data_IF_488368657750
#
_entry.id   IF_488368657750
#
_cell.length_a   1.000
_cell.length_b   1.000
_cell.length_c   1.000
_cell.angle_alpha   90.00
_cell.angle_beta   90.00
_cell.angle_gamma   90.00
#
_symmetry.space_group_name_H-M   'P 1'
#
loop_
_entity.id
_entity.type
_entity.pdbx_description
1 polymer ?
#
# COMPACT_ATOMS: atom_id res chain seq x y z
N UNK A 1 33.83 31.72 -64.04
CA UNK A 1 33.76 30.45 -62.99
C UNK A 1 33.80 30.98 -61.60
N UNK A 2 33.29 30.04 -60.94
CA UNK A 2 33.02 29.85 -59.46
C UNK A 2 33.91 31.04 -58.38
N UNK A 3 33.41 31.61 -57.37
CA UNK A 3 32.08 30.82 -56.26
C UNK A 3 32.25 32.15 -55.17
N UNK A 4 31.39 31.95 -54.40
CA UNK A 4 30.95 32.48 -53.14
C UNK A 4 32.01 32.98 -52.15
N UNK A 5 31.02 34.40 -51.84
CA UNK A 5 31.84 34.01 -50.43
C UNK A 5 30.34 35.16 -49.87
N UNK A 6 29.60 34.44 -48.66
CA UNK A 6 28.06 34.54 -48.75
C UNK A 6 27.97 35.98 -47.67
N UNK A 7 27.30 36.78 -47.95
CA UNK A 7 26.93 38.32 -47.02
C UNK A 7 26.19 38.12 -45.78
N UNK A 8 26.75 39.03 -44.71
CA UNK A 8 26.30 38.73 -43.41
C UNK A 8 25.87 39.68 -43.01
N UNK A 9 24.66 39.92 -43.09
CA UNK A 9 23.82 41.12 -42.44
C UNK A 9 22.56 41.05 -42.84
N UNK A 10 21.58 41.24 -41.25
CA UNK A 10 20.16 41.30 -40.87
C UNK A 10 19.89 40.05 -40.72
N UNK A 11 20.30 39.68 -39.36
CA UNK A 11 19.02 38.84 -38.34
C UNK A 11 18.18 40.19 -37.77
N UNK A 12 16.84 39.86 -38.53
CA UNK A 12 15.68 40.63 -38.02
C UNK A 12 15.46 40.72 -36.16
N UNK A 13 15.11 41.68 -35.94
CA UNK A 13 15.14 42.04 -34.31
C UNK A 13 13.33 41.85 -34.09
N UNK A 14 12.72 41.19 -35.07
CA UNK A 14 11.33 40.88 -34.67
C UNK A 14 10.89 39.81 -34.21
N UNK A 15 11.96 38.49 -33.58
CA UNK A 15 11.53 37.31 -33.57
C UNK A 15 11.96 37.19 -32.25
N UNK A 16 12.05 38.18 -31.23
CA UNK A 16 12.61 38.17 -29.87
C UNK A 16 11.09 37.76 -28.52
N UNK A 17 9.88 38.38 -29.27
CA UNK A 17 9.08 39.08 -28.50
C UNK A 17 7.95 37.96 -28.46
N UNK A 18 7.68 36.71 -28.86
CA UNK A 18 6.69 35.95 -28.55
C UNK A 18 7.09 34.96 -27.67
N UNK A 19 8.32 34.45 -27.06
CA UNK A 19 8.31 33.60 -26.32
C UNK A 19 8.46 33.75 -24.84
N UNK A 20 8.51 35.14 -23.99
CA UNK A 20 8.55 35.60 -23.02
C UNK A 20 6.81 35.33 -22.50
N UNK A 21 5.39 36.19 -23.50
CA UNK A 21 4.45 35.78 -23.02
C UNK A 21 3.55 34.54 -22.68
N UNK A 22 4.42 33.41 -22.91
CA UNK A 22 4.00 31.99 -21.97
C UNK A 22 4.50 31.36 -21.10
N UNK A 23 5.49 32.28 -20.08
CA UNK A 23 6.20 31.70 -18.93
C UNK A 23 5.38 31.32 -18.11
N UNK A 24 5.18 30.47 -17.52
CA UNK A 24 4.40 29.69 -16.38
C UNK A 24 5.36 30.83 -14.72
N UNK A 25 4.29 31.60 -14.38
CA UNK A 25 3.92 32.77 -13.41
C UNK A 25 2.50 32.20 -12.08
N UNK A 26 3.62 32.19 -11.26
CA UNK A 26 2.12 31.70 -9.83
C UNK A 26 1.20 33.72 -9.92
N UNK A 27 -0.33 33.31 -9.56
CA UNK A 27 -0.79 34.39 -9.18
C UNK A 27 0.26 35.47 -7.64
N UNK A 28 -0.68 37.03 -7.98
CA UNK A 28 0.19 37.85 -6.92
C UNK A 28 -0.62 36.68 -5.65
N UNK A 29 -1.78 36.08 -5.87
CA UNK A 29 -2.03 36.37 -4.70
C UNK A 29 -2.43 34.36 -4.71
N UNK A 30 -3.18 34.54 -3.50
CA UNK A 30 -2.73 34.51 -2.15
C UNK A 30 -1.21 34.46 -1.79
N UNK A 31 -1.09 35.33 -1.00
CA UNK A 31 0.45 35.67 -0.40
C UNK A 31 0.63 34.86 0.84
N UNK A 32 2.09 34.39 1.15
CA UNK A 32 2.30 33.75 2.54
C UNK A 32 1.79 34.18 3.61
N UNK A 33 1.49 35.51 4.38
CA UNK A 33 0.86 35.58 4.90
C UNK A 33 -0.77 35.58 4.89
N UNK A 34 -1.21 35.78 3.90
CA UNK A 34 -2.76 35.38 3.56
C UNK A 34 -2.58 33.72 3.55
N UNK A 35 -2.19 33.19 3.23
CA UNK A 35 -2.30 31.66 3.30
C UNK A 35 -1.94 31.50 4.66
N UNK A 36 -1.27 31.83 5.72
CA UNK A 36 -1.04 31.49 6.99
C UNK A 36 -2.45 32.10 7.75
N UNK A 37 -3.03 33.10 7.47
CA UNK A 37 -4.10 33.62 8.01
C UNK A 37 -5.63 32.80 7.95
N UNK A 38 -5.44 32.26 6.63
CA UNK A 38 -6.67 31.57 5.80
C UNK A 38 -6.26 30.24 6.94
N UNK A 39 -4.84 29.51 7.21
CA UNK A 39 -4.93 28.11 7.85
C UNK A 39 -5.27 28.32 8.98
N UNK A 40 -4.73 29.52 9.85
CA UNK A 40 -5.26 29.57 11.10
C UNK A 40 -6.72 30.17 11.52
N UNK A 41 -6.91 30.88 10.74
CA UNK A 41 -8.54 30.70 10.83
C UNK A 41 -9.20 29.09 10.91
N UNK A 42 -8.83 28.92 9.90
CA UNK A 42 -9.83 27.21 9.44
C UNK A 42 -9.39 26.40 10.80
N UNK A 43 -7.74 26.48 11.42
CA UNK A 43 -7.39 25.38 12.32
C UNK A 43 -8.70 25.58 13.96
N UNK A 44 -8.78 27.34 13.99
CA UNK A 44 -9.42 28.18 15.04
C UNK A 44 -10.97 27.91 15.34
N UNK A 45 -11.55 27.33 13.80
CA UNK A 45 -13.27 27.25 13.55
C UNK A 45 -13.18 26.13 14.35
N UNK A 46 -12.21 25.26 14.01
CA UNK A 46 -12.58 23.75 15.17
C UNK A 46 -11.76 23.16 16.02
N UNK A 47 -10.92 24.08 16.51
CA UNK A 47 -10.60 24.08 18.04
C UNK A 47 -9.51 22.99 17.58
N UNK A 48 -8.36 23.02 16.88
CA UNK A 48 -7.77 22.38 16.28
C UNK A 48 -6.07 23.12 16.72
N UNK A 49 -5.97 24.19 17.01
CA UNK A 49 -4.96 24.42 17.76
C UNK A 49 -4.24 23.72 18.64
N UNK A 50 -5.24 22.92 19.50
CA UNK A 50 -4.53 22.05 20.74
C UNK A 50 -3.63 20.54 19.98
N UNK A 51 -4.01 20.20 18.24
CA UNK A 51 -2.92 19.36 17.49
C UNK A 51 -1.99 20.37 16.78
N UNK A 52 -1.70 21.10 16.59
CA UNK A 52 -0.95 22.03 16.17
C UNK A 52 0.54 22.01 16.61
N UNK A 53 0.99 21.34 17.32
CA UNK A 53 2.08 21.57 17.74
C UNK A 53 3.29 21.73 16.27
N UNK A 54 4.60 22.09 17.14
CA UNK A 54 5.68 21.81 15.94
C UNK A 54 5.89 20.35 15.34
N UNK A 55 6.23 19.47 16.15
CA UNK A 55 6.15 18.14 15.79
C UNK A 55 5.40 17.55 14.93
N UNK A 56 3.77 17.66 15.16
CA UNK A 56 2.47 17.10 14.52
C UNK A 56 2.57 17.97 13.18
N UNK A 57 3.46 19.21 12.92
CA UNK A 57 3.16 19.98 11.83
C UNK A 57 4.21 19.23 10.91
N UNK A 58 5.25 18.93 11.63
CA UNK A 58 6.74 18.43 10.60
C UNK A 58 6.20 16.76 10.57
N UNK A 59 5.13 16.04 10.98
CA UNK A 59 4.46 14.87 10.69
C UNK A 59 4.07 14.95 9.32
N UNK A 60 2.87 15.74 9.30
CA UNK A 60 2.08 16.04 8.90
C UNK A 60 2.43 16.26 7.46
N UNK A 61 2.91 17.76 7.33
CA UNK A 61 4.00 17.82 6.03
C UNK A 61 4.67 16.66 5.23
N UNK A 62 5.81 15.97 6.02
CA UNK A 62 5.79 14.44 6.11
C UNK A 62 5.21 13.80 5.03
N UNK A 63 4.01 13.35 5.54
CA UNK A 63 2.76 12.72 5.06
C UNK A 63 2.32 13.07 3.71
N UNK A 64 2.55 14.82 3.91
CA UNK A 64 1.90 14.97 2.36
C UNK A 64 3.35 15.44 1.46
N UNK A 65 4.43 14.99 1.88
CA UNK A 65 5.22 14.85 0.41
C UNK A 65 5.56 13.56 -0.03
N UNK A 66 4.83 12.35 1.05
CA UNK A 66 4.44 11.34 0.39
C UNK A 66 3.39 10.99 -0.73
N UNK A 67 2.13 12.12 -0.65
CA UNK A 67 1.37 11.65 -1.44
C UNK A 67 1.75 12.70 -2.74
N UNK A 68 2.58 13.69 -2.77
CA UNK A 68 3.10 14.18 -3.60
C UNK A 68 3.66 13.39 -4.34
N UNK A 69 4.85 12.17 -3.94
CA UNK A 69 5.64 11.51 -4.26
C UNK A 69 4.89 10.16 -5.01
N UNK A 70 3.53 9.97 -4.60
CA UNK A 70 3.04 8.78 -4.99
C UNK A 70 2.50 9.50 -6.58
N UNK A 71 2.42 10.46 -6.60
CA UNK A 71 1.55 11.25 -8.44
C UNK A 71 2.79 11.03 -9.31
N UNK A 72 4.56 10.76 -8.76
CA UNK A 72 5.07 10.78 -9.65
C UNK A 72 6.26 9.44 -9.55
N UNK A 73 6.11 8.26 -8.78
CA UNK A 73 6.67 7.21 -8.63
C UNK A 73 6.52 5.85 -9.38
N UNK A 74 5.61 6.24 -10.29
CA UNK A 74 5.21 5.87 -11.31
C UNK A 74 5.75 6.14 -12.86
N UNK A 75 5.78 7.78 -12.93
CA UNK A 75 6.68 8.38 -14.25
C UNK A 75 8.11 8.19 -14.07
N UNK A 76 8.29 8.10 -15.65
CA UNK A 76 9.35 8.03 -15.79
C UNK A 76 9.74 9.53 -16.10
N UNK A 77 10.75 10.18 -16.95
CA UNK A 77 11.14 11.36 -17.53
C UNK A 77 9.89 12.52 -17.37
N UNK A 78 9.73 13.54 -16.06
CA UNK A 78 8.90 13.78 -16.34
C UNK A 78 9.26 15.63 -16.71
N UNK A 79 8.67 16.27 -17.98
CA UNK A 79 8.75 17.68 -18.38
C UNK A 79 7.97 18.59 -17.29
N UNK A 80 9.06 19.67 -17.50
CA UNK A 80 8.72 20.78 -16.91
C UNK A 80 7.11 21.04 -17.15
N UNK A 81 6.24 22.08 -16.47
CA UNK A 81 5.37 22.20 -16.34
C UNK A 81 3.80 20.92 -16.86
N UNK A 82 4.20 20.05 -16.58
CA UNK A 82 3.23 18.56 -16.20
C UNK A 82 2.06 18.68 -17.24
N UNK A 83 2.32 18.72 -18.56
CA UNK A 83 1.39 18.89 -19.41
C UNK A 83 0.41 18.07 -19.60
N UNK A 84 0.44 16.50 -19.00
CA UNK A 84 -0.38 15.79 -19.12
C UNK A 84 -1.15 16.11 -17.62
N UNK A 85 -1.10 17.07 -17.07
CA UNK A 85 -2.12 17.39 -15.59
C UNK A 85 -2.78 18.26 -16.64
N UNK A 86 -2.70 19.39 -17.13
CA UNK A 86 -3.16 20.06 -17.47
C UNK A 86 -4.71 20.23 -18.53
N UNK A 87 -4.57 19.09 -19.22
CA UNK A 87 -5.64 18.62 -19.96
C UNK A 87 -6.62 18.13 -18.94
N UNK A 88 -7.86 18.99 -19.16
CA UNK A 88 -8.96 19.03 -18.32
C UNK A 88 -9.86 17.86 -18.90
N UNK A 89 -10.43 16.97 -17.82
CA UNK A 89 -11.16 15.91 -17.39
C UNK A 89 -11.11 14.60 -17.80
N UNK A 90 -10.25 14.07 -18.75
CA UNK A 90 -10.26 12.40 -18.91
C UNK A 90 -8.45 11.79 -18.63
N UNK A 91 -8.69 11.50 -17.94
CA UNK A 91 -7.98 10.12 -17.39
C UNK A 91 -6.76 9.01 -18.56
N UNK A 92 -7.20 9.25 -19.77
CA UNK A 92 -6.80 8.13 -20.49
C UNK A 92 -5.56 7.99 -19.91
N UNK A 93 -5.52 6.71 -18.94
CA UNK A 93 -4.22 5.98 -18.91
C UNK A 93 -3.64 5.53 -20.06
N UNK A 94 -2.82 6.03 -20.87
CA UNK A 94 -1.90 5.32 -22.14
C UNK A 94 -1.27 4.32 -21.26
N UNK A 95 -1.27 2.64 -21.36
CA UNK A 95 -0.89 1.99 -20.91
C UNK A 95 0.61 2.10 -21.27
N UNK A 96 1.75 3.19 -20.83
CA UNK A 96 3.20 2.65 -21.10
C UNK A 96 3.74 1.89 -19.80
N UNK A 97 3.58 0.31 -19.63
CA UNK A 97 4.17 -0.16 -19.70
C UNK A 97 5.78 -0.42 -20.13
N UNK A 98 6.85 -0.05 -18.67
CA UNK A 98 8.01 -0.10 -19.82
C UNK A 98 8.22 -1.31 -19.61
N UNK A 99 8.03 -2.06 -20.26
CA UNK A 99 8.87 -3.59 -20.77
C UNK A 99 10.01 -3.33 -20.58
N UNK A 100 10.48 -4.45 -20.30
CA UNK A 100 12.01 -5.30 -19.84
C UNK A 100 13.13 -4.05 -19.49
N UNK A 101 13.54 -4.12 -18.27
CA UNK A 101 15.30 -4.38 -17.84
C UNK A 101 15.03 -4.62 -16.66
N UNK A 102 14.54 -5.77 -16.09
CA UNK A 102 15.45 -6.63 -14.84
C UNK A 102 15.38 -8.22 -15.02
N UNK A 103 15.92 -8.93 -16.04
CA UNK A 103 16.33 -10.47 -16.80
C UNK A 103 17.11 -10.80 -15.52
N UNK A 104 16.33 -11.56 -14.00
CA UNK A 104 17.20 -12.06 -13.03
C UNK A 104 16.58 -13.38 -13.71
N UNK A 105 17.40 -14.22 -13.47
CA UNK A 105 17.33 -15.91 -13.93
C UNK A 105 15.67 -16.34 -13.71
N UNK A 106 15.33 -16.95 -14.70
CA UNK A 106 14.28 -17.62 -14.91
C UNK A 106 12.76 -17.44 -14.83
N UNK A 107 11.75 -16.98 -14.95
CA UNK A 107 10.55 -16.60 -15.42
C UNK A 107 9.83 -18.23 -14.45
N UNK A 108 10.39 -18.95 -14.23
CA UNK A 108 9.81 -20.26 -14.13
C UNK A 108 8.62 -20.49 -12.76
N UNK A 109 8.88 -19.96 -12.13
CA UNK A 109 8.26 -19.87 -10.58
C UNK A 109 7.39 -18.59 -10.13
N UNK A 110 6.88 -18.33 -11.22
CA UNK A 110 5.70 -17.32 -10.90
C UNK A 110 4.18 -18.05 -11.16
N UNK A 111 4.18 -19.30 -11.04
CA UNK A 111 3.20 -19.61 -11.29
C UNK A 111 2.29 -19.92 -9.98
N UNK A 112 0.98 -19.39 -9.86
CA UNK A 112 0.20 -19.71 -8.37
C UNK A 112 0.02 -21.14 -8.01
N UNK A 113 0.39 -21.59 -6.97
CA UNK A 113 -0.25 -23.07 -6.48
C UNK A 113 -1.28 -23.43 -7.45
N UNK A 114 -1.22 -24.24 -8.01
CA UNK A 114 -2.42 -25.63 -8.55
C UNK A 114 -3.35 -25.59 -7.57
N UNK A 115 -2.63 -26.30 -6.46
CA UNK A 115 -3.64 -26.94 -5.37
C UNK A 115 -4.83 -25.96 -4.38
N UNK A 116 -6.04 -26.52 -4.69
CA UNK A 116 -7.28 -25.27 -3.97
C UNK A 116 -6.93 -24.80 -2.54
N UNK A 117 -7.17 -24.11 -2.17
CA UNK A 117 -7.20 -22.73 -1.26
C UNK A 117 -8.35 -23.69 -0.14
N UNK A 118 -7.53 -24.25 0.74
CA UNK A 118 -8.45 -25.06 1.47
C UNK A 118 -9.71 -23.98 2.93
N UNK A 119 -8.90 -23.15 3.12
CA UNK A 119 -9.29 -21.96 4.04
C UNK A 119 -8.90 -20.59 3.91
N UNK A 120 -9.98 -19.73 4.02
CA UNK A 120 -9.25 -18.31 4.45
C UNK A 120 -9.36 -17.89 6.10
N UNK A 121 -8.22 -16.77 6.16
CA UNK A 121 -8.17 -16.47 7.24
C UNK A 121 -8.13 -14.81 7.08
N UNK A 122 -8.97 -14.22 7.43
CA UNK A 122 -9.54 -12.38 7.35
C UNK A 122 -9.07 -12.22 8.97
N UNK A 123 -8.11 -11.22 8.25
CA UNK A 123 -7.56 -10.12 9.90
C UNK A 123 -7.83 -8.64 9.64
N UNK A 124 -8.73 -7.51 10.12
CA UNK A 124 -8.54 -6.16 10.35
C UNK A 124 -9.49 -5.77 9.00
N UNK A 125 -10.42 -6.14 9.66
CA UNK A 125 -11.75 -5.70 7.87
C UNK A 125 -12.14 -4.67 8.33
N UNK A 126 -12.35 -4.22 10.00
CA UNK A 126 -13.00 -2.92 10.46
C UNK A 126 -14.32 -3.39 10.31
N UNK A 127 -14.53 -2.41 11.57
CA UNK A 127 -16.01 -2.27 12.10
C UNK A 127 -17.44 -1.94 10.85
N UNK A 128 -17.73 -2.95 10.45
CA UNK A 128 -18.77 -3.17 9.20
C UNK A 128 -20.03 -2.17 9.31
N UNK A 129 -21.00 -2.33 10.68
CA UNK A 129 -21.51 -1.35 11.34
C UNK A 129 -21.42 -0.03 10.31
N UNK A 130 -20.58 0.95 10.62
CA UNK A 130 -20.18 1.93 10.56
C UNK A 130 -19.15 2.11 9.41
N UNK A 131 -18.03 1.45 8.71
CA UNK A 131 -16.97 1.83 7.78
C UNK A 131 -17.97 1.31 6.00
N UNK A 132 -18.15 1.92 5.50
CA UNK A 132 -18.30 1.78 4.38
C UNK A 132 -16.77 0.66 3.44
N UNK A 133 -15.83 1.10 3.88
CA UNK A 133 -14.65 0.66 3.37
C UNK A 133 -14.95 -1.07 4.13
N UNK A 134 -14.87 -1.24 5.08
CA UNK A 134 -14.78 -2.07 5.69
C UNK A 134 -15.89 -3.29 5.25
N UNK A 135 -17.18 -2.65 4.78
CA UNK A 135 -18.41 -3.27 3.76
C UNK A 135 -18.23 -3.70 2.39
N UNK A 136 -17.18 -3.32 1.78
CA UNK A 136 -16.94 -3.14 0.88
C UNK A 136 -15.86 -4.31 0.61
N UNK A 137 -14.77 -4.82 1.72
CA UNK A 137 -13.60 -5.52 1.99
C UNK A 137 -14.22 -6.84 1.79
N UNK A 138 -15.21 -6.50 3.14
CA UNK A 138 -15.92 -7.84 3.42
C UNK A 138 -16.44 -8.62 2.70
N UNK A 139 -17.61 -7.56 1.76
CA UNK A 139 -17.81 -8.49 0.28
C UNK A 139 -16.88 -8.68 -0.50
N UNK A 140 -15.89 -8.11 -0.95
CA UNK A 140 -14.96 -8.93 -1.54
C UNK A 140 -14.51 -10.29 -1.40
N UNK A 141 -14.26 -10.59 0.17
CA UNK A 141 -13.92 -11.45 1.09
C UNK A 141 -15.06 -12.38 0.29
N UNK A 142 -16.32 -12.29 0.83
CA UNK A 142 -17.26 -13.43 0.48
C UNK A 142 -17.28 -13.78 -0.91
N UNK A 143 -17.09 -12.71 -1.97
CA UNK A 143 -17.19 -13.22 -3.19
C UNK A 143 -16.09 -13.74 -3.73
N UNK A 144 -14.75 -13.83 -3.01
CA UNK A 144 -13.80 -14.17 -3.22
C UNK A 144 -13.46 -15.60 -3.00
N UNK A 145 -14.48 -15.94 -0.90
CA UNK A 145 -15.16 -17.33 -0.97
C UNK A 145 -15.46 -18.23 -2.05
N UNK A 146 -16.44 -17.64 -2.58
CA UNK A 146 -17.09 -18.35 -3.58
C UNK A 146 -16.64 -18.46 -4.52
N UNK A 147 -15.77 -17.91 -5.58
CA UNK A 147 -15.18 -17.87 -6.68
C UNK A 147 -14.15 -19.07 -6.69
N UNK A 148 -13.05 -18.99 -5.28
CA UNK A 148 -12.58 -20.13 -4.63
C UNK A 148 -12.69 -21.29 -4.52
N UNK A 149 -14.20 -21.45 -4.13
CA UNK A 149 -14.94 -22.59 -3.91
C UNK A 149 -14.40 -23.09 -2.40
N UNK A 150 -14.08 -22.64 -1.66
CA UNK A 150 -13.36 -22.46 -0.62
C UNK A 150 -14.20 -24.02 -0.05
N UNK A 151 -13.20 -25.00 0.57
CA UNK A 151 -13.67 -26.21 0.78
C UNK A 151 -14.06 -26.34 2.37
N UNK A 152 -13.27 -25.66 3.29
CA UNK A 152 -12.90 -25.40 4.71
C UNK A 152 -13.54 -24.22 5.41
N UNK A 153 -13.04 -23.42 6.27
CA UNK A 153 -13.63 -22.68 6.74
C UNK A 153 -13.16 -21.27 6.54
N UNK A 154 -13.66 -20.32 6.89
CA UNK A 154 -13.76 -18.71 6.17
C UNK A 154 -13.32 -17.86 7.93
N UNK A 155 -12.21 -17.87 8.85
CA UNK A 155 -12.50 -17.17 9.66
C UNK A 155 -11.79 -15.96 9.66
N UNK A 156 -12.49 -14.92 10.40
CA UNK A 156 -12.41 -13.76 10.68
C UNK A 156 -12.31 -12.85 11.97
N UNK A 157 -11.48 -11.85 12.19
CA UNK A 157 -11.04 -11.69 13.58
C UNK A 157 -10.87 -10.36 13.05
N UNK A 158 -11.55 -9.32 14.18
CA UNK A 158 -11.82 -7.99 14.23
C UNK A 158 -11.67 -7.36 15.58
N UNK A 159 -10.57 -6.99 15.75
CA UNK A 159 -10.66 -6.29 17.55
C UNK A 159 -12.22 -5.31 17.97
N UNK A 160 -12.29 -4.44 17.30
CA UNK A 160 -13.06 -3.51 17.20
C UNK A 160 -14.91 -4.19 16.83
N UNK A 161 -15.22 -5.37 16.35
CA UNK A 161 -16.56 -6.10 15.68
C UNK A 161 -17.38 -5.61 17.30
N UNK A 162 -18.53 -5.01 16.87
CA UNK A 162 -19.83 -5.02 18.19
C UNK A 162 -20.35 -6.19 17.49
N UNK A 163 -21.40 -6.72 18.50
CA UNK A 163 -22.32 -7.96 18.60
C UNK A 163 -23.21 -8.02 17.27
N UNK A 164 -23.43 -6.62 16.71
CA UNK A 164 -24.04 -6.88 15.50
C UNK A 164 -22.96 -7.22 14.19
N UNK A 165 -21.71 -6.89 14.49
CA UNK A 165 -20.69 -7.26 13.43
C UNK A 165 -20.72 -8.39 13.20
N UNK A 166 -20.50 -9.18 14.81
CA UNK A 166 -19.87 -10.64 15.02
C UNK A 166 -21.32 -11.22 14.37
N UNK A 167 -22.33 -11.07 15.08
CA UNK A 167 -23.66 -11.79 13.56
C UNK A 167 -24.14 -11.81 12.67
N UNK A 168 -23.21 -10.92 11.89
CA UNK A 168 -23.54 -10.51 10.46
C UNK A 168 -22.39 -11.70 9.62
N UNK A 169 -21.25 -11.61 10.37
CA UNK A 169 -20.07 -12.51 9.67
C UNK A 169 -20.44 -14.10 10.27
N UNK A 170 -21.12 -14.49 11.34
CA UNK A 170 -21.47 -15.62 11.38
C UNK A 170 -22.77 -16.30 10.73
N UNK A 171 -23.74 -15.14 10.22
CA UNK A 171 -24.97 -15.41 9.29
C UNK A 171 -24.86 -15.73 7.44
N UNK A 172 -23.10 -15.03 7.71
CA UNK A 172 -22.75 -14.72 5.76
C UNK A 172 -22.01 -16.17 5.64
N UNK A 173 -22.03 -17.04 7.11
CA UNK A 173 -21.40 -18.35 6.89
C UNK A 173 -19.20 -18.12 6.98
N UNK A 174 -18.78 -17.52 7.54
CA UNK A 174 -17.57 -17.20 8.25
C UNK A 174 -17.38 -18.14 9.46
N UNK A 175 -16.27 -17.92 10.48
CA UNK A 175 -16.48 -18.35 11.80
C UNK A 175 -15.40 -17.39 12.76
N UNK A 176 -15.96 -16.90 13.02
CA UNK A 176 -15.18 -16.06 14.15
C UNK A 176 -13.98 -16.51 14.49
N UNK A 177 -12.52 -15.38 14.68
CA UNK A 177 -11.68 -15.80 15.68
C UNK A 177 -12.14 -15.49 17.11
N UNK A 178 -12.28 -16.20 18.55
CA UNK A 178 -12.49 -15.89 19.50
C UNK A 178 -11.63 -14.69 20.61
N UNK A 179 -10.42 -14.93 20.09
CA UNK A 179 -9.35 -14.02 20.58
C UNK A 179 -8.08 -13.31 19.87
N UNK A 180 -7.35 -12.19 20.45
CA UNK A 180 -6.79 -11.95 19.01
C UNK A 180 -5.33 -12.78 19.18
N UNK A 181 -5.06 -13.55 18.12
CA UNK A 181 -4.18 -13.85 17.64
C UNK A 181 -2.96 -13.52 17.36
N UNK A 182 -3.07 -12.27 16.93
CA UNK A 182 -1.78 -11.14 16.77
C UNK A 182 -1.24 -11.59 15.26
N UNK A 183 -2.10 -12.45 14.63
CA UNK A 183 -1.45 -12.48 12.78
C UNK A 183 -0.62 -14.21 13.68
N UNK A 184 -0.20 -14.62 14.89
CA UNK A 184 0.59 -15.57 14.93
C UNK A 184 -0.29 -17.25 14.76
N UNK A 185 -0.59 -17.40 13.69
CA UNK A 185 -1.67 -18.15 13.21
C UNK A 185 -0.85 -18.99 12.25
N UNK A 186 -0.24 -20.50 12.64
CA UNK A 186 -0.24 -21.65 11.83
C UNK A 186 -0.65 -22.25 11.00
N UNK A 187 -0.29 -22.22 9.74
CA UNK A 187 -1.30 -23.37 9.22
C UNK A 187 -0.21 -24.87 8.10
N UNK A 188 -1.35 -25.48 8.17
CA UNK A 188 -0.64 -26.79 7.39
C UNK A 188 -1.12 -26.97 6.19
N UNK A 189 -2.92 -26.39 5.75
CA UNK A 189 -2.92 -26.85 4.33
C UNK A 189 -2.76 -24.97 3.42
N UNK A 190 -2.91 -24.90 2.17
CA UNK A 190 -2.76 -24.18 1.22
C UNK A 190 -4.32 -22.86 1.81
N UNK A 191 -3.43 -21.87 2.59
CA UNK A 191 -4.51 -20.90 3.35
C UNK A 191 -4.62 -19.56 2.42
N UNK A 192 -5.49 -18.90 2.37
CA UNK A 192 -5.40 -17.67 1.69
C UNK A 192 -5.49 -16.78 3.09
N UNK A 193 -4.64 -15.80 3.55
CA UNK A 193 -4.96 -14.59 4.11
C UNK A 193 -5.24 -13.77 3.82
N UNK A 194 -6.93 -12.88 4.20
CA UNK A 194 -6.93 -12.03 4.02
C UNK A 194 -6.75 -10.84 4.55
N UNK A 195 -5.84 -9.67 4.27
CA UNK A 195 -5.39 -8.92 5.14
C UNK A 195 -5.25 -7.23 4.59
N UNK A 196 -5.96 -6.87 3.34
CA UNK A 196 -6.40 -5.36 3.10
C UNK A 196 -6.36 -4.62 4.03
N UNK A 197 -5.06 -3.11 4.18
CA UNK A 197 -4.70 -2.14 4.62
C UNK A 197 -4.29 -2.72 6.21
N UNK A 198 -4.23 -4.29 6.90
CA UNK A 198 -3.57 -4.30 7.92
C UNK A 198 -2.15 -3.45 8.46
N UNK A 199 -2.28 -3.20 9.23
CA UNK A 199 -0.69 -2.74 9.54
C UNK A 199 0.50 -4.05 9.43
N UNK A 200 1.57 -3.78 9.01
CA UNK A 200 2.88 -4.08 9.38
C UNK A 200 3.25 -5.38 9.72
N UNK A 201 3.05 -4.91 11.24
CA UNK A 201 2.95 -6.05 12.19
C UNK A 201 2.36 -7.39 12.41
N UNK A 202 1.29 -7.19 11.58
CA UNK A 202 0.40 -8.15 11.25
C UNK A 202 0.89 -9.56 10.19
N UNK A 203 1.84 -8.36 9.25
CA UNK A 203 2.11 -9.34 8.27
C UNK A 203 3.27 -10.45 8.65
N UNK A 204 3.87 -9.47 9.32
CA UNK A 204 5.46 -9.92 9.88
C UNK A 204 5.12 -10.83 10.82
N UNK A 205 3.82 -11.21 11.95
CA UNK A 205 3.58 -12.12 11.91
C UNK A 205 3.17 -13.27 11.42
N UNK A 206 1.91 -13.37 10.79
CA UNK A 206 2.00 -14.46 9.60
C UNK A 206 2.98 -15.02 9.07
N UNK A 207 4.04 -14.39 8.45
CA UNK A 207 5.18 -14.79 7.85
C UNK A 207 6.12 -16.02 9.31
N UNK A 208 6.11 -14.98 10.03
CA UNK A 208 7.04 -15.28 11.55
C UNK A 208 6.24 -17.17 12.27
N UNK A 209 4.98 -16.90 12.26
CA UNK A 209 4.26 -18.14 12.79
C UNK A 209 4.58 -19.63 11.52
N UNK A 210 4.57 -18.92 10.58
CA UNK A 210 4.36 -19.75 8.93
C UNK A 210 6.24 -19.85 8.70
N UNK A 211 7.24 -19.25 9.52
CA UNK A 211 8.45 -19.39 8.73
C UNK A 211 9.19 -20.84 8.54
N UNK A 212 10.08 -20.64 6.89
CA UNK A 212 10.50 -21.98 6.14
C UNK A 212 9.87 -22.55 5.57
N UNK A 213 9.64 -23.70 5.37
CA UNK A 213 8.62 -24.14 4.22
C UNK A 213 7.38 -24.11 4.42
N UNK A 214 6.96 -23.86 5.59
CA UNK A 214 5.63 -23.72 6.11
C UNK A 214 5.06 -22.64 4.93
N UNK A 215 5.70 -21.63 4.46
CA UNK A 215 5.23 -20.25 4.08
C UNK A 215 4.40 -20.87 2.80
N UNK A 216 4.77 -22.20 2.20
CA UNK A 216 5.18 -22.95 1.02
C UNK A 216 2.71 -22.91 1.29
N UNK A 217 2.60 -22.91 2.20
CA UNK A 217 1.14 -23.25 2.35
C UNK A 217 0.03 -21.75 2.42
N UNK A 218 0.93 -20.75 2.51
CA UNK A 218 0.63 -19.19 2.65
C UNK A 218 0.38 -18.61 1.63
N UNK A 219 -1.36 -17.86 1.12
CA UNK A 219 -1.26 -17.16 0.59
C UNK A 219 -1.41 -15.86 0.91
N UNK A 220 -1.27 -14.39 0.62
CA UNK A 220 -1.56 -13.60 1.16
C UNK A 220 -2.70 -12.59 0.24
N UNK A 221 -3.64 -12.33 0.28
CA UNK A 221 -4.06 -10.91 -0.49
C UNK A 221 -4.20 -9.86 0.33
N UNK A 222 -3.36 -8.84 0.37
CA UNK A 222 -2.93 -8.03 1.21
C UNK A 222 -2.34 -6.40 0.66
N UNK A 223 -1.66 -5.65 1.31
CA UNK A 223 -0.67 -4.07 1.41
C UNK A 223 0.44 -5.29 0.24
N UNK A 224 0.82 -4.57 -0.69
CA UNK A 224 2.04 -5.07 -1.72
C UNK A 224 3.39 -4.68 -0.48
N UNK A 225 3.87 -6.38 -0.92
CA UNK A 225 5.34 -5.91 0.21
C UNK A 225 6.81 -4.92 -0.34
N UNK A 226 6.18 -5.54 -1.72
CA UNK A 226 7.04 -4.59 -2.97
C UNK A 226 7.15 -2.74 -2.40
N UNK A 227 6.07 -2.57 -1.68
CA UNK A 227 5.69 -1.03 -1.55
C UNK A 227 6.13 -0.54 -0.11
N UNK A 228 6.38 -1.65 1.00
CA UNK A 228 7.48 -1.38 2.10
C UNK A 228 8.90 -1.15 1.54
N UNK A 229 9.35 -2.14 0.62
CA UNK A 229 10.55 -1.90 -0.01
C UNK A 229 11.16 -0.61 -0.57
N UNK A 230 10.20 0.07 -1.37
CA UNK A 230 10.28 1.59 -1.79
C UNK A 230 10.21 2.32 -0.48
N UNK A 231 8.87 2.40 0.22
CA UNK A 231 8.70 3.29 1.15
C UNK A 231 9.46 3.66 2.18
N UNK A 232 9.79 2.66 3.17
CA UNK A 232 10.59 2.46 4.21
C UNK A 232 12.26 1.98 4.14
N UNK A 233 13.17 3.20 4.38
CA UNK A 233 14.73 2.59 4.10
C UNK A 233 14.75 1.14 4.91
N UNK A 234 15.31 0.14 4.33
CA UNK A 234 16.00 -1.04 4.04
C UNK A 234 16.71 -1.07 5.79
N UNK A 235 17.31 -0.41 6.40
CA UNK A 235 17.81 -0.46 7.89
C UNK A 235 16.75 -0.61 8.53
N UNK A 236 15.36 0.09 8.96
CA UNK A 236 14.26 0.29 9.31
C UNK A 236 13.76 -0.68 9.05
N UNK A 237 12.81 -1.15 7.75
CA UNK A 237 12.37 -2.00 7.28
C UNK A 237 13.27 -3.48 8.13
N UNK A 238 14.10 -3.48 7.94
CA UNK A 238 14.70 -4.47 9.07
C UNK A 238 14.71 -4.60 10.35
N UNK A 239 14.39 -3.62 11.06
CA UNK A 239 14.36 -3.74 12.21
C UNK A 239 12.86 -3.89 12.98
N UNK A 240 12.02 -3.31 12.08
CA UNK A 240 10.92 -3.38 12.41
C UNK A 240 10.03 -4.33 12.25
N UNK A 241 10.33 -5.03 10.64
CA UNK A 241 9.09 -6.23 10.43
C UNK A 241 10.52 -6.61 9.01
N UNK A 242 11.17 -7.30 10.33
CA UNK A 242 12.37 -8.36 9.77
C UNK A 242 12.08 -9.43 8.47
N UNK A 243 10.79 -10.07 9.18
CA UNK A 243 9.88 -11.68 8.33
C UNK A 243 10.00 -10.69 6.85
N UNK A 244 9.05 -9.89 6.95
CA UNK A 244 8.96 -9.21 5.52
C UNK A 244 10.11 -8.55 5.26
N UNK A 245 10.93 -7.85 5.41
CA UNK A 245 12.34 -7.89 5.07
C UNK A 245 13.23 -9.11 4.50
N UNK A 246 13.35 -10.31 5.42
CA UNK A 246 14.02 -11.44 4.69
C UNK A 246 13.44 -12.16 3.72
N UNK A 247 11.95 -12.14 3.64
CA UNK A 247 11.41 -13.07 2.90
C UNK A 247 11.28 -12.71 1.26
N UNK A 248 10.99 -10.97 1.56
CA UNK A 248 10.91 -10.23 -0.18
C UNK A 248 11.80 -10.83 -1.17
N UNK A 249 13.08 -10.93 -1.52
CA UNK A 249 13.17 -11.64 -2.47
C UNK A 249 13.09 -12.91 -2.85
N UNK A 250 12.53 -13.40 -1.92
CA UNK A 250 11.60 -15.40 -2.28
C UNK A 250 10.50 -15.32 -2.11
N UNK A 251 9.36 -13.99 -2.39
CA UNK A 251 8.22 -13.89 -2.57
C UNK A 251 7.93 -13.91 -3.98
N UNK A 252 6.73 -14.66 -4.26
CA UNK A 252 6.28 -14.09 -6.10
C UNK A 252 4.82 -13.16 -5.18
N UNK A 253 4.87 -12.32 -6.51
CA UNK A 253 4.14 -10.93 -5.59
C UNK A 253 3.52 -10.61 -6.94
N UNK A 254 1.77 -10.66 -7.06
CA UNK A 254 1.24 -9.79 -8.44
C UNK A 254 0.19 -8.61 -7.91
N UNK A 255 0.69 -7.30 -8.11
CA UNK A 255 -0.53 -6.24 -7.97
C UNK A 255 -1.67 -6.83 -8.41
N UNK A 256 -2.65 -6.17 -7.56
CA UNK A 256 -4.13 -6.51 -8.09
C UNK A 256 -4.17 -4.74 -8.43
N UNK A 257 -4.90 -4.88 -10.03
CA UNK A 257 -5.03 -3.42 -10.32
C UNK A 257 -6.46 -2.97 -9.74
N UNK A 258 -6.23 -1.91 -9.14
CA UNK A 258 -7.78 -1.08 -8.46
C UNK A 258 -8.52 -0.69 -9.33
N UNK A 259 -9.47 -1.20 -10.27
CA UNK A 259 -10.66 -0.84 -11.07
C UNK A 259 -11.67 -0.67 -10.22
N UNK A 260 -11.86 -0.74 -8.80
CA UNK A 260 -13.58 0.01 -8.27
C UNK A 260 -13.66 1.69 -8.05
N UNK A 261 -14.51 1.78 -7.59
CA UNK A 261 -14.72 3.33 -8.17
C UNK A 261 -14.12 4.18 -7.12
N UNK A 262 -14.48 3.61 -6.14
CA UNK A 262 -13.69 3.81 -4.77
C UNK A 262 -12.07 3.65 -4.90
N UNK A 263 -11.40 4.70 -4.86
CA UNK A 263 -9.90 4.05 -5.50
C UNK A 263 -9.04 4.19 -4.24
N UNK A 264 -9.71 4.29 -2.68
CA UNK A 264 -8.81 3.85 -1.26
C UNK A 264 -9.24 2.65 -1.00
N UNK A 265 -10.34 1.89 -1.38
CA UNK A 265 -10.82 0.25 -0.76
C UNK A 265 -9.81 -0.61 -1.54
N UNK A 266 -9.03 -0.37 -1.72
CA UNK A 266 -8.46 -2.06 -3.00
C UNK A 266 -7.16 -0.85 -3.49
N UNK A 267 -6.87 0.01 -3.33
CA UNK A 267 -5.05 0.41 -3.59
C UNK A 267 -4.18 -0.37 -2.08
N UNK A 268 -3.14 -0.52 -3.05
CA UNK A 268 -1.88 -0.80 -2.57
C UNK A 268 -1.85 -2.45 -2.91
N UNK A 269 -2.90 -2.85 -2.93
CA UNK A 269 -3.34 -4.22 -3.04
C UNK A 269 -2.37 -5.10 -4.22
N UNK A 270 -2.04 -6.29 -3.18
CA UNK A 270 -1.28 -7.34 -3.65
C UNK A 270 -1.70 -9.01 -3.72
N UNK A 271 -1.22 -9.55 -4.88
CA UNK A 271 -1.07 -11.66 -3.70
C UNK A 271 0.04 -11.35 -4.27
N UNK A 272 0.47 -12.24 -2.58
CA UNK A 272 1.95 -12.91 -2.32
C UNK A 272 1.75 -14.61 -2.12
N UNK A 273 2.78 -15.19 -3.00
CA UNK A 273 2.65 -16.57 -2.58
C UNK A 273 3.87 -16.78 -2.54
N UNK A 274 4.85 -18.24 -2.04
CA UNK A 274 5.84 -18.28 -1.41
C UNK A 274 6.24 -19.72 -2.33
N UNK A 275 6.80 -20.32 -3.27
CA UNK A 275 6.83 -21.42 -4.16
C UNK A 275 7.92 -22.11 -3.32
N UNK A 276 7.30 -23.36 -3.04
CA UNK A 276 8.14 -24.07 -2.58
C UNK A 276 9.74 -24.74 -2.87
N UNK A 277 9.81 -24.07 -4.57
CA UNK A 277 10.76 -24.44 -5.10
C UNK A 277 12.01 -23.26 -4.72
N UNK A 278 11.37 -22.01 -4.52
CA UNK A 278 11.92 -21.11 -4.42
C UNK A 278 12.48 -21.17 -2.92
N UNK A 279 11.48 -21.50 -2.01
CA UNK A 279 11.95 -21.27 -0.61
C UNK A 279 12.84 -22.87 -0.33
N UNK A 280 13.45 -23.83 -0.73
CA UNK A 280 14.03 -24.60 -0.72
C UNK A 280 15.70 -24.51 -1.53
N UNK A 281 15.94 -23.15 -1.99
CA UNK A 281 16.91 -22.01 -1.83
C UNK A 281 17.57 -21.07 -1.31
N UNK A 282 16.80 -21.33 -0.51
CA UNK A 282 16.77 -20.03 0.55
C UNK A 282 17.69 -20.69 1.96
N UNK A 283 19.02 -19.79 2.17
CA UNK A 283 19.88 -20.10 3.18
C UNK A 283 19.58 -20.65 4.23
N UNK A 284 19.90 -21.86 5.18
CA UNK A 284 19.14 -22.21 6.23
C UNK A 284 19.73 -21.45 7.62
N UNK A 285 20.39 -20.67 7.38
CA UNK A 285 21.03 -19.48 8.28
C UNK A 285 19.90 -18.35 8.65
N UNK A 286 19.22 -18.32 7.61
CA UNK A 286 17.42 -17.13 7.33
C UNK A 286 16.71 -18.17 8.11
N UNK A 287 16.26 -19.19 8.38
CA UNK A 287 15.73 -20.19 9.01
C UNK A 287 15.86 -19.87 10.10
N UNK A 288 17.20 -20.20 10.67
CA UNK A 288 17.34 -20.50 12.27
C UNK A 288 17.51 -19.10 12.70
N UNK A 289 17.04 -17.98 11.96
CA UNK A 289 16.47 -16.37 12.38
C UNK A 289 14.69 -16.98 12.84
N UNK A 290 14.82 -16.94 13.71
CA UNK A 290 13.05 -17.32 13.99
C UNK A 290 12.72 -16.76 15.51
N UNK A 291 13.04 -15.55 15.75
CA UNK A 291 12.63 -15.11 17.02
C UNK A 291 11.43 -14.30 17.06
N UNK A 292 10.72 -14.57 17.98
CA UNK A 292 9.04 -14.37 17.74
C UNK A 292 9.58 -12.84 17.92
N UNK A 293 8.71 -12.07 17.16
CA UNK A 293 8.42 -10.68 16.86
C UNK A 293 7.88 -10.04 17.93
N UNK A 294 8.31 -9.04 18.53
CA UNK A 294 8.26 -8.27 19.63
C UNK A 294 7.55 -6.93 19.30
N UNK A 295 6.89 -6.05 19.45
CA UNK A 295 6.10 -4.98 18.66
C UNK A 295 5.91 -4.25 19.72
N UNK A 296 5.82 -3.20 19.80
CA UNK A 296 5.78 -1.35 20.90
C UNK A 296 4.33 -1.94 21.08
N UNK A 297 4.03 -1.84 22.05
CA UNK A 297 1.74 -1.26 22.37
C UNK A 297 1.89 0.11 22.09
N UNK A 298 2.66 1.16 21.92
CA UNK A 298 2.54 2.29 21.57
C UNK A 298 2.73 2.74 19.75
N UNK A 299 2.86 1.39 19.19
CA UNK A 299 3.05 1.61 17.84
C UNK A 299 1.45 1.36 17.08
N UNK A 300 1.73 2.52 16.46
CA UNK A 300 0.17 3.24 15.66
C UNK A 300 0.04 2.25 14.92
N UNK A 301 0.77 1.01 14.55
CA UNK A 301 0.07 -0.05 12.93
C UNK A 301 -0.94 -1.17 14.21
N UNK A 302 -0.37 -0.91 15.59
CA UNK A 302 -0.73 -2.51 16.39
C UNK A 302 -2.34 -1.68 17.20
N UNK A 303 -3.75 -2.97 16.82
CA UNK A 303 -4.57 -2.17 17.12
C UNK A 303 -4.81 -3.82 18.31
N UNK A 304 -4.93 -2.78 19.24
CA UNK A 304 -5.43 -3.77 20.15
C UNK A 304 -6.89 -3.13 20.88
N UNK A 305 -7.51 -4.26 21.34
CA UNK A 305 -9.01 -4.45 21.99
C UNK A 305 -9.61 -2.92 23.01
N UNK A 306 -8.01 -2.57 23.68
CA UNK A 306 -7.87 -1.52 24.99
C UNK A 306 -7.80 -0.58 24.92
N UNK A 307 -8.39 0.24 23.88
CA UNK A 307 -8.67 1.69 24.61
C UNK A 307 -10.06 2.15 25.68
N UNK A 308 -9.35 1.76 26.57
CA UNK A 308 -10.34 2.23 27.31
C UNK A 308 -10.37 3.79 27.32
N UNK A 309 -11.25 4.63 26.70
CA UNK A 309 -11.67 5.99 26.76
C UNK A 309 -12.35 6.17 28.14
N UNK A 310 -11.20 6.58 29.10
CA UNK A 310 -11.92 7.12 30.65
C UNK A 310 -12.31 8.45 30.04
N UNK A 311 -13.66 8.23 29.79
CA UNK A 311 -14.70 9.69 30.39
C UNK A 311 -14.02 10.30 31.34
N UNK A 312 -13.23 11.44 31.32
CA UNK A 312 -13.13 12.25 32.47
C UNK A 312 -13.89 13.93 31.83
#
# INVERSE_FOLDING_TARGET
>A
MSTMLCDSSQVDAEDMDVQEANAFRFSEEPSLEKIRQMQSQFAKERDWDQFHQPRNLVLAMVGEVGEVAELFQWKGEVKEGLPELLCDGHYKKKSCCPAESAVGPDNKFKVIPEEPVTDIVCYGIGKLSSCPIARYQFAFLLLLKELLKISGLCFVYEPHFSQDDKAVVEELGCSLIDHNEEGKRRVENLTLFFMLHCGKPLYNSVLWANWGLGLSNVIILGNRFTSYQERIPSRKLREEASYIYNILPYTSETPIPNTFHHSDIFNDSGIHWFPREVLATVPETLWKDCAEPVYCEDDPEIVTSDVNISVS
#
